data_IF_718044766549
#
_entry.id   IF_718044766549
#
_cell.length_a   1.000
_cell.length_b   1.000
_cell.length_c   1.000
_cell.angle_alpha   90.00
_cell.angle_beta   90.00
_cell.angle_gamma   90.00
#
_symmetry.space_group_name_H-M   'P 1'
#
loop_
_entity.id
_entity.type
_entity.pdbx_description
1 polymer ?
#
# COMPACT_ATOMS: atom_id res chain seq x y z
N UNK A 1 -9.92 -1.94 -17.68
CA UNK A 1 -9.27 -2.61 -16.28
C UNK A 1 -8.06 -3.44 -16.26
N UNK A 2 -6.93 -2.74 -16.13
CA UNK A 2 -5.46 -3.21 -16.02
C UNK A 2 -5.23 -3.61 -15.22
N UNK A 3 -5.25 -4.69 -14.46
CA UNK A 3 -4.61 -5.26 -12.71
C UNK A 3 -3.23 -4.91 -12.81
N UNK A 4 -2.96 -3.75 -12.14
CA UNK A 4 -1.46 -4.01 -11.55
C UNK A 4 -1.42 -4.83 -10.66
N UNK A 5 -1.16 -6.15 -10.96
CA UNK A 5 -0.13 -7.04 -10.88
C UNK A 5 1.06 -6.63 -10.94
N UNK A 6 1.60 -6.17 -10.36
CA UNK A 6 2.60 -6.01 -10.08
C UNK A 6 2.87 -6.79 -8.53
N UNK A 7 3.48 -7.52 -8.80
CA UNK A 7 3.91 -8.68 -8.00
C UNK A 7 3.84 -8.45 -6.40
N UNK A 8 3.18 -7.85 -5.80
CA UNK A 8 3.08 -7.38 -4.98
C UNK A 8 3.23 -8.54 -3.79
N UNK A 9 2.84 -9.55 -4.28
CA UNK A 9 3.28 -11.27 -3.18
C UNK A 9 4.62 -11.22 -2.90
N UNK A 10 5.92 -10.39 -3.76
CA UNK A 10 7.02 -10.93 -3.11
C UNK A 10 7.68 -9.73 -1.94
N UNK A 11 6.99 -8.56 -1.46
CA UNK A 11 7.23 -7.87 -0.86
C UNK A 11 7.40 -8.66 0.71
N UNK A 12 8.16 -7.81 1.64
CA UNK A 12 8.26 -8.66 3.13
C UNK A 12 6.82 -8.31 3.61
N UNK A 13 6.19 -7.88 3.62
CA UNK A 13 4.64 -7.13 4.23
C UNK A 13 4.30 -8.30 3.66
N UNK A 14 3.97 -8.69 2.36
CA UNK A 14 3.02 -9.77 1.82
C UNK A 14 3.55 -11.14 2.40
N UNK A 15 4.38 -11.63 2.26
CA UNK A 15 4.87 -12.68 2.56
C UNK A 15 4.51 -12.46 4.39
N UNK A 16 4.37 -11.72 5.10
CA UNK A 16 4.55 -11.55 6.97
C UNK A 16 2.76 -11.92 7.26
N UNK A 17 2.05 -11.13 5.91
CA UNK A 17 0.88 -12.14 6.22
C UNK A 17 0.10 -13.27 5.89
N UNK A 18 1.13 -13.86 4.32
CA UNK A 18 1.02 -15.48 4.14
C UNK A 18 1.14 -15.97 5.58
N UNK A 19 2.56 -15.88 5.81
CA UNK A 19 2.69 -16.96 7.12
C UNK A 19 1.55 -16.47 8.61
N UNK A 20 1.17 -15.13 8.57
CA UNK A 20 0.12 -15.33 9.64
C UNK A 20 -1.20 -15.59 9.29
N UNK A 21 -1.47 -15.81 8.07
CA UNK A 21 -2.78 -15.96 8.22
C UNK A 21 -3.07 -17.36 7.16
N UNK A 22 -2.07 -17.54 6.08
CA UNK A 22 -2.15 -18.80 5.25
C UNK A 22 -2.75 -20.54 6.78
N UNK A 23 -1.69 -20.49 7.70
CA UNK A 23 -1.53 -21.39 8.77
C UNK A 23 -3.27 -21.95 9.01
N UNK A 24 -4.24 -20.98 8.86
CA UNK A 24 -5.02 -20.71 9.96
C UNK A 24 -6.75 -20.47 8.92
N UNK A 25 -6.92 -20.97 7.94
CA UNK A 25 -8.24 -20.62 6.66
C UNK A 25 -8.39 -19.27 6.69
N UNK A 26 -7.76 -18.72 6.98
CA UNK A 26 -8.13 -16.93 6.87
C UNK A 26 -7.86 -16.28 5.29
N UNK A 27 -8.88 -15.71 5.37
CA UNK A 27 -8.67 -14.76 3.68
C UNK A 27 -8.42 -13.19 4.08
N UNK A 28 -7.79 -12.56 3.70
CA UNK A 28 -7.53 -11.08 3.79
C UNK A 28 -7.59 -10.72 2.34
N UNK A 29 -8.13 -9.57 2.24
CA UNK A 29 -7.38 -8.17 1.29
C UNK A 29 -6.75 -7.83 1.63
N UNK A 30 -6.42 -6.53 0.69
CA UNK A 30 -5.44 -5.19 1.31
C UNK A 30 -5.83 -4.24 0.60
N UNK A 31 -5.93 -3.02 1.04
CA UNK A 31 -6.18 -1.65 0.85
C UNK A 31 -5.61 -0.82 0.84
N UNK A 32 -5.11 0.20 0.17
CA UNK A 32 -4.16 1.04 -0.05
C UNK A 32 -4.93 2.26 0.27
N UNK A 33 -5.05 3.32 0.93
CA UNK A 33 -5.89 4.32 0.79
C UNK A 33 -5.35 5.92 1.09
N UNK A 34 -4.90 6.40 -0.25
CA UNK A 34 -4.06 7.54 -0.35
C UNK A 34 -4.92 8.68 -0.84
N UNK A 35 -4.30 9.97 -0.60
CA UNK A 35 -5.01 11.48 -1.00
C UNK A 35 -4.37 11.64 -2.52
N UNK A 36 -5.59 12.36 -3.15
CA UNK A 36 -5.01 12.75 -4.77
C UNK A 36 -5.26 13.94 -4.92
N UNK A 37 -4.16 14.40 -6.11
CA UNK A 37 -3.89 15.67 -6.22
C UNK A 37 -5.86 16.90 -6.29
N UNK A 38 -6.51 16.40 -6.16
CA UNK A 38 -8.16 16.80 -6.06
C UNK A 38 -8.45 17.13 -4.71
N UNK A 39 -7.55 16.79 -3.67
CA UNK A 39 -7.74 16.61 -2.26
C UNK A 39 -9.12 15.41 -1.53
N UNK A 40 -8.95 14.59 -2.48
CA UNK A 40 -9.96 13.52 -2.55
C UNK A 40 -9.17 12.60 -1.96
N UNK A 41 -9.58 11.39 -1.73
CA UNK A 41 -9.14 10.37 -1.42
C UNK A 41 -9.94 8.93 -2.20
N UNK A 42 -8.44 8.30 -2.53
CA UNK A 42 -8.71 7.00 -3.56
C UNK A 42 -8.11 6.10 -2.55
N UNK A 43 -9.58 4.62 -2.66
CA UNK A 43 -8.86 3.52 -2.20
C UNK A 43 -8.70 2.30 -3.25
N UNK A 44 -7.42 2.09 -3.38
CA UNK A 44 -6.35 0.98 -4.26
C UNK A 44 -6.53 0.03 -4.00
N UNK A 45 -6.56 -1.18 -4.69
CA UNK A 45 -6.32 -2.95 -4.10
C UNK A 45 -5.42 -3.21 -4.34
N UNK A 46 -4.56 -3.89 -2.96
CA UNK A 46 -2.98 -4.50 -3.15
C UNK A 46 -3.08 -6.05 -3.73
N UNK A 47 -3.98 -6.42 -2.57
CA UNK A 47 -4.33 -7.96 -2.27
C UNK A 47 -5.65 -8.02 -2.48
N UNK A 48 -6.22 -9.42 -3.03
CA UNK A 48 -7.85 -9.37 -3.18
C UNK A 48 -8.26 -10.73 -3.58
N UNK A 49 -8.16 -11.48 -2.50
CA UNK A 49 -8.88 -12.81 -2.56
C UNK A 49 -10.57 -13.21 -2.32
N UNK A 50 -11.73 -12.28 -2.64
CA UNK A 50 -12.38 -12.15 -2.84
C UNK A 50 -13.53 -11.17 -1.56
N UNK A 51 -14.89 -11.46 -1.83
CA UNK A 51 -15.60 -11.13 -0.93
C UNK A 51 -15.22 -11.19 0.69
N UNK A 52 -15.38 -10.47 1.45
CA UNK A 52 -14.84 -10.87 3.09
C UNK A 52 -16.87 -11.28 3.18
N UNK A 53 -16.96 -12.03 4.12
CA UNK A 53 -18.18 -12.37 5.18
C UNK A 53 -18.30 -11.67 6.15
N UNK A 54 -19.68 -11.82 6.60
CA UNK A 54 -20.20 -11.14 7.73
C UNK A 54 -19.48 -10.98 8.99
N UNK A 55 -18.18 -11.84 9.09
CA UNK A 55 -17.70 -11.86 10.45
C UNK A 55 -16.00 -11.49 9.88
N UNK A 56 -15.69 -10.50 8.87
CA UNK A 56 -14.83 -10.12 8.48
C UNK A 56 -14.85 -9.35 10.02
N UNK A 57 -12.89 -8.88 10.20
CA UNK A 57 -12.71 -8.14 11.06
C UNK A 57 -11.49 -7.40 9.98
N UNK A 58 -11.48 -5.91 10.55
CA UNK A 58 -10.82 -4.87 9.93
C UNK A 58 -9.17 -4.06 10.87
N UNK A 59 -8.26 -4.34 10.76
CA UNK A 59 -7.14 -3.41 11.20
C UNK A 59 -6.35 -2.45 10.22
N UNK A 60 -6.17 -1.65 10.92
CA UNK A 60 -5.25 0.15 9.61
C UNK A 60 -4.43 0.46 10.37
N UNK A 61 -3.69 0.98 9.31
CA UNK A 61 -2.05 1.95 10.03
C UNK A 61 -2.02 2.85 9.03
N UNK A 62 -1.83 4.07 9.15
CA UNK A 62 -1.33 5.02 8.62
C UNK A 62 0.47 5.39 8.56
N UNK A 63 0.66 5.17 7.49
CA UNK A 63 2.22 5.80 7.19
C UNK A 63 2.16 6.56 6.14
N UNK A 64 3.37 7.29 6.76
CA UNK A 64 3.59 9.12 6.38
C UNK A 64 4.63 8.91 5.00
N UNK A 65 4.77 8.82 3.99
CA UNK A 65 5.62 8.97 2.82
C UNK A 65 6.19 10.81 2.57
N UNK A 66 7.41 10.85 2.60
CA UNK A 66 8.30 11.62 1.70
C UNK A 66 9.10 11.59 0.80
N UNK A 67 9.26 12.73 0.66
CA UNK A 67 9.64 13.08 -1.00
C UNK A 67 11.06 12.14 -1.10
N UNK A 68 11.90 12.35 0.06
CA UNK A 68 13.58 11.78 0.16
C UNK A 68 13.57 10.07 -0.03
N UNK A 69 11.93 9.83 0.16
CA UNK A 69 11.69 7.95 0.71
C UNK A 69 12.61 7.30 -0.68
N UNK A 70 13.24 6.36 -1.04
CA UNK A 70 13.91 5.65 -1.61
C UNK A 70 12.76 4.39 -2.35
N UNK A 71 12.45 4.53 -3.61
CA UNK A 71 11.54 3.04 -4.28
C UNK A 71 12.64 2.27 -3.86
N UNK A 72 12.04 0.71 -3.46
CA UNK A 72 12.72 -0.74 -3.08
C UNK A 72 12.13 -1.14 -4.46
N UNK A 73 13.60 -1.77 -5.64
CA UNK A 73 12.97 -2.61 -6.83
C UNK A 73 12.49 -4.03 -5.92
N UNK A 74 12.22 -4.57 -6.83
CA UNK A 74 11.85 -6.27 -6.92
C UNK A 74 12.44 -7.26 -6.05
N UNK A 75 13.82 -7.41 -6.20
CA UNK A 75 15.17 -7.79 -5.61
C UNK A 75 14.94 -7.21 -4.43
N UNK A 76 14.54 -6.47 -4.17
CA UNK A 76 14.78 -5.79 -2.42
C UNK A 76 15.75 -4.77 -2.29
N UNK A 77 16.34 -4.18 -3.51
CA UNK A 77 17.76 -3.15 -3.66
C UNK A 77 16.49 -1.56 -3.94
N UNK A 78 17.77 -0.82 -3.04
CA UNK A 78 17.49 0.84 -3.66
C UNK A 78 18.34 1.15 -4.65
N UNK A 79 17.81 1.82 -5.54
CA UNK A 79 18.89 2.49 -6.60
C UNK A 79 19.14 4.13 -6.59
N UNK A 80 18.66 4.42 -5.41
CA UNK A 80 18.79 5.87 -4.81
C UNK A 80 17.72 6.68 -5.58
N UNK A 81 16.37 6.20 -6.68
CA UNK A 81 15.83 6.63 -7.04
C UNK A 81 14.96 7.22 -6.09
N UNK A 82 14.15 8.66 -5.76
CA UNK A 82 13.05 8.53 -4.79
C UNK A 82 11.89 8.60 -4.98
N UNK A 83 10.67 8.92 -4.27
CA UNK A 83 9.66 9.36 -4.35
C UNK A 83 9.16 10.32 -5.48
N UNK A 84 10.17 11.72 -4.91
CA UNK A 84 9.89 13.07 -5.83
C UNK A 84 10.68 13.08 -6.82
N UNK A 85 11.18 12.22 -7.47
CA UNK A 85 11.90 11.72 -8.72
C UNK A 85 11.46 11.10 -9.51
N UNK A 86 10.11 10.23 -8.74
CA UNK A 86 9.69 8.68 -9.90
C UNK A 86 8.43 9.28 -10.20
N UNK A 87 8.42 9.62 -11.50
CA UNK A 87 7.24 10.23 -12.68
C UNK A 87 6.41 8.68 -12.37
N UNK A 88 6.43 7.46 -12.08
CA UNK A 88 6.21 6.04 -12.34
C UNK A 88 5.20 5.63 -11.09
N UNK A 89 5.56 6.33 -9.41
CA UNK A 89 4.40 5.92 -8.25
C UNK A 89 3.17 6.02 -8.87
N UNK A 90 2.76 5.29 -8.44
CA UNK A 90 1.01 4.70 -8.48
C UNK A 90 0.22 5.72 -7.51
N UNK A 91 1.07 6.23 -6.50
CA UNK A 91 0.44 7.68 -5.42
C UNK A 91 0.88 8.58 -5.92
N UNK A 92 -0.13 9.61 -6.19
CA UNK A 92 0.38 10.74 -6.36
C UNK A 92 0.84 11.94 -5.58
N UNK A 93 1.71 12.57 -5.53
CA UNK A 93 2.33 13.53 -4.63
C UNK A 93 0.81 14.49 -3.88
N UNK A 94 0.26 14.00 -2.75
CA UNK A 94 -0.31 15.19 -2.32
C UNK A 94 -0.03 15.93 -1.47
N UNK A 95 0.95 16.07 -1.47
CA UNK A 95 1.62 16.57 0.05
C UNK A 95 1.85 18.35 0.08
N UNK A 96 0.99 19.45 0.41
CA UNK A 96 1.13 20.08 0.12
C UNK A 96 1.83 20.86 1.40
N UNK A 97 3.09 20.75 1.75
CA UNK A 97 3.92 20.70 2.97
C UNK A 97 5.26 21.07 2.33
N UNK A 98 5.31 22.64 3.19
CA UNK A 98 6.30 23.43 3.21
C UNK A 98 7.74 23.00 2.97
N UNK A 99 8.69 23.63 2.62
CA UNK A 99 9.89 23.53 2.11
C UNK A 99 11.10 22.74 2.93
N UNK A 100 10.36 22.72 4.59
CA UNK A 100 11.61 22.31 5.73
C UNK A 100 11.07 20.93 5.55
N UNK A 101 10.26 20.15 5.22
CA UNK A 101 10.01 18.61 5.16
C UNK A 101 8.98 18.06 4.16
N UNK A 102 9.65 17.78 2.65
CA UNK A 102 9.01 17.77 1.91
C UNK A 102 8.19 15.69 2.04
N UNK A 103 6.69 16.34 2.32
CA UNK A 103 5.76 15.27 2.44
C UNK A 103 5.42 15.18 1.20
N UNK A 104 5.27 13.52 1.25
CA UNK A 104 4.67 13.31 -0.35
C UNK A 104 3.43 12.57 -0.05
N UNK A 105 3.00 11.93 0.85
CA UNK A 105 1.37 11.58 1.48
C UNK A 105 0.92 11.00 2.31
N UNK A 106 -0.24 10.95 2.97
CA UNK A 106 -0.64 9.63 3.88
C UNK A 106 -1.38 8.71 3.44
N UNK A 107 -0.59 7.76 3.79
CA UNK A 107 -1.23 6.29 2.94
C UNK A 107 -1.33 5.60 4.16
N UNK A 108 -2.80 5.41 4.25
CA UNK A 108 -3.25 4.26 5.29
C UNK A 108 -3.70 3.35 4.83
N UNK A 109 -2.90 1.92 5.09
CA UNK A 109 -2.68 0.65 4.61
C UNK A 109 -4.03 0.16 5.30
N UNK A 110 -4.81 -0.57 4.94
CA UNK A 110 -6.21 -1.36 5.55
C UNK A 110 -6.10 -3.29 5.25
N UNK A 111 -6.04 -3.81 5.69
CA UNK A 111 -6.05 -5.17 6.08
C UNK A 111 -7.69 -5.62 6.46
N UNK A 112 -8.12 -6.20 5.61
CA UNK A 112 -9.15 -6.87 6.25
C UNK A 112 -9.31 -8.15 5.77
N UNK A 113 -9.63 -8.88 7.07
CA UNK A 113 -9.35 -10.30 7.36
C UNK A 113 -10.56 -11.20 7.71
N UNK A 114 -10.94 -12.52 7.25
CA UNK A 114 -12.12 -13.52 7.54
C UNK A 114 -12.04 -14.95 7.35
N UNK A 115 -12.77 -15.36 8.01
CA UNK A 115 -12.72 -17.32 8.00
C UNK A 115 -12.90 -17.49 6.59
N UNK A 116 -12.34 -18.56 5.95
CA UNK A 116 -13.00 -19.18 4.95
C UNK A 116 -13.45 -20.57 5.37
#
# INVERSE_FOLDING_TARGET
>A
EDYYTTNLTENEFARALEDAYDPRNVAYNVYVIYHTDDRTTERQRLIFQGRPSDHAVSASRTVTLVDDDELIDADGTTNGTTLAESDGFYIPDAGNGSEQRALYNHVRVEVVAWRV
#
